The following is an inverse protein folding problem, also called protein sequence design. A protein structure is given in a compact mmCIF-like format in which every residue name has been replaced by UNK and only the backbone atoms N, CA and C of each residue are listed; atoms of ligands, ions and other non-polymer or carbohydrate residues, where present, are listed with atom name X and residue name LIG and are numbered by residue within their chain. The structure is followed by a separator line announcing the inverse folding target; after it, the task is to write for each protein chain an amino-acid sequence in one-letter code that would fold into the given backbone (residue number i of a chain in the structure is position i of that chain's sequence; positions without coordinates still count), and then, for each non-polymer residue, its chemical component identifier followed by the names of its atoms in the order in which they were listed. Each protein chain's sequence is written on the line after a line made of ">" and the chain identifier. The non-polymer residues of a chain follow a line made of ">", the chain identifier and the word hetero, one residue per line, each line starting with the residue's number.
data_IF_449641884365
#
_entry.id   IF_449641884365
#
_cell.length_a   1.000
_cell.length_b   1.000
_cell.length_c   1.000
_cell.angle_alpha   90.00
_cell.angle_beta   90.00
_cell.angle_gamma   90.00
#
_symmetry.space_group_name_H-M   'P 1'
#
loop_
_entity.id
_entity.type
_entity.pdbx_description
1 polymer ?
#
# COMPACT_ATOMS: atom_id res chain seq x y z
N UNK A 1 -3.82 -21.17 -14.55
CA UNK A 1 -2.13 -21.02 -14.67
C UNK A 1 -0.95 -22.16 -13.96
N UNK A 2 -1.69 -23.33 -13.23
CA UNK A 2 -0.77 -24.51 -12.97
C UNK A 2 -0.51 -25.50 -14.15
N UNK A 3 -1.68 -25.01 -15.55
CA UNK A 3 -1.37 -26.27 -16.56
C UNK A 3 0.07 -26.13 -17.63
N UNK A 4 0.36 -24.72 -17.71
CA UNK A 4 1.49 -24.40 -18.55
C UNK A 4 3.03 -24.19 -18.11
N UNK A 5 2.77 -23.97 -16.93
CA UNK A 5 3.99 -23.67 -16.07
C UNK A 5 5.17 -22.57 -16.41
N UNK A 6 4.31 -21.55 -17.04
CA UNK A 6 4.72 -20.16 -17.14
C UNK A 6 3.90 -19.08 -16.55
N UNK A 7 4.52 -18.75 -15.63
CA UNK A 7 4.43 -17.54 -14.80
C UNK A 7 3.40 -16.03 -15.87
N UNK A 8 2.42 -15.37 -15.90
CA UNK A 8 2.10 -14.41 -16.42
C UNK A 8 3.58 -13.04 -16.94
N UNK A 9 3.82 -12.89 -17.89
CA UNK A 9 4.24 -11.48 -17.85
C UNK A 9 4.17 -10.26 -16.84
N UNK A 10 3.01 -10.55 -16.73
CA UNK A 10 2.08 -9.36 -15.71
C UNK A 10 1.24 -10.33 -14.72
N UNK A 11 0.97 -10.11 -13.33
CA UNK A 11 0.40 -10.97 -12.75
C UNK A 11 -0.63 -9.95 -12.25
N UNK A 12 -0.91 -8.97 -13.10
CA UNK A 12 -2.04 -7.56 -12.70
C UNK A 12 -3.20 -7.84 -13.97
N UNK A 13 -4.16 -8.37 -13.65
CA UNK A 13 -4.98 -8.24 -14.81
C UNK A 13 -5.37 -6.94 -14.96
N UNK A 14 -5.09 -6.35 -16.57
CA UNK A 14 -5.68 -5.31 -17.15
C UNK A 14 -6.77 -5.00 -16.47
N UNK A 15 -8.07 -5.38 -16.28
CA UNK A 15 -9.23 -5.26 -15.89
C UNK A 15 -8.93 -4.82 -14.42
N UNK A 16 -7.72 -5.24 -13.40
CA UNK A 16 -7.42 -4.46 -12.01
C UNK A 16 -7.35 -3.25 -12.19
N UNK A 17 -6.21 -2.72 -13.35
CA UNK A 17 -6.18 -1.07 -13.45
C UNK A 17 -7.22 -0.75 -13.99
N UNK A 18 -8.17 -0.93 -14.33
CA UNK A 18 -9.54 -0.41 -15.04
C UNK A 18 -10.12 0.23 -13.32
N UNK A 19 -10.23 -0.72 -12.24
CA UNK A 19 -10.70 -0.33 -10.94
C UNK A 19 -10.01 0.56 -10.68
N UNK A 20 -9.01 0.44 -10.46
CA UNK A 20 -8.17 1.68 -9.75
C UNK A 20 -8.19 2.72 -10.50
N UNK A 21 -8.23 3.09 -11.67
CA UNK A 21 -8.90 4.03 -12.80
C UNK A 21 -10.04 4.87 -12.11
N UNK A 22 -11.23 3.94 -11.66
CA UNK A 22 -12.30 4.42 -11.32
C UNK A 22 -12.56 4.62 -9.96
N UNK A 23 -11.35 4.11 -8.71
CA UNK A 23 -11.40 4.46 -7.86
C UNK A 23 -10.93 5.98 -7.77
N UNK A 24 -9.41 6.20 -8.38
CA UNK A 24 -9.27 7.76 -8.33
C UNK A 24 -10.03 8.55 -8.62
N UNK A 25 -11.08 8.35 -10.46
CA UNK A 25 -12.28 8.93 -10.18
C UNK A 25 -13.46 9.49 -9.10
N UNK A 26 -13.71 8.01 -8.35
CA UNK A 26 -14.70 8.23 -7.24
C UNK A 26 -13.93 9.21 -6.05
N UNK A 27 -12.37 9.20 -5.54
CA UNK A 27 -12.00 10.22 -5.03
C UNK A 27 -12.00 11.48 -5.55
N UNK A 28 -12.21 11.60 -6.63
CA UNK A 28 -11.76 13.21 -7.36
C UNK A 28 -13.34 13.61 -7.35
N UNK A 29 -14.52 13.01 -7.30
CA UNK A 29 -15.80 13.19 -6.90
C UNK A 29 -15.85 13.98 -5.77
N UNK A 30 -15.04 13.38 -5.03
CA UNK A 30 -14.99 14.24 -3.18
C UNK A 30 -14.90 15.50 -3.45
N UNK A 31 -16.17 16.43 -3.70
CA UNK A 31 -16.06 17.58 -4.25
C UNK A 31 -16.43 18.65 -2.93
N UNK A 32 -16.49 18.39 -1.77
CA UNK A 32 -17.41 19.27 -1.02
C UNK A 32 -17.45 18.54 0.81
N UNK A 33 -16.88 17.28 1.10
CA UNK A 33 -16.86 17.65 2.49
C UNK A 33 -16.58 15.58 2.39
N UNK A 34 -16.84 15.09 1.98
CA UNK A 34 -16.67 13.15 2.06
C UNK A 34 -15.20 13.11 2.75
N UNK A 35 -14.48 12.81 3.28
CA UNK A 35 -13.05 12.31 3.92
C UNK A 35 -12.75 10.85 3.37
N UNK A 36 -13.34 10.58 2.16
CA UNK A 36 -12.77 9.46 1.70
C UNK A 36 -11.06 9.71 1.63
N UNK A 37 -10.65 10.71 1.22
CA UNK A 37 -8.81 10.47 1.58
C UNK A 37 -8.75 9.94 2.31
N UNK A 38 -9.48 10.45 3.61
CA UNK A 38 -9.01 9.94 5.55
C UNK A 38 -9.63 8.53 4.92
N UNK A 39 -10.54 8.04 4.56
CA UNK A 39 -11.00 6.24 4.64
C UNK A 39 -9.83 5.60 3.96
N UNK A 40 -9.32 6.07 2.70
CA UNK A 40 -8.21 5.22 2.10
C UNK A 40 -7.17 5.16 2.96
N UNK A 41 -6.67 6.70 3.30
CA UNK A 41 -5.85 6.15 4.36
C UNK A 41 -5.86 5.73 5.85
N UNK A 42 -6.91 5.60 6.18
CA UNK A 42 -7.39 4.60 7.44
C UNK A 42 -7.12 3.13 6.59
N UNK A 43 -8.06 2.89 5.74
CA UNK A 43 -7.55 1.22 5.08
C UNK A 43 -5.90 0.83 4.66
N UNK A 44 -5.09 2.01 3.99
CA UNK A 44 -3.83 1.64 4.31
C UNK A 44 -3.16 1.50 5.19
N UNK A 45 -3.49 2.04 6.31
CA UNK A 45 -2.45 2.08 7.63
C UNK A 45 -3.19 0.78 8.45
N UNK A 46 -4.19 0.99 8.57
CA UNK A 46 -4.55 0.02 9.46
C UNK A 46 -5.36 -2.23 9.02
N UNK A 47 -5.10 -1.44 7.24
CA UNK A 47 -5.31 -2.81 6.86
C UNK A 47 -7.05 -3.30 6.52
N UNK A 48 -7.87 -2.57 7.16
CA UNK A 48 -8.64 -2.90 7.84
C UNK A 48 -10.20 -1.83 8.14
N UNK A 49 -11.37 -1.73 7.60
CA UNK A 49 -12.23 -0.81 8.06
C UNK A 49 -13.65 -1.32 8.52
N UNK A 50 -14.09 -1.17 9.65
CA UNK A 50 -15.65 -1.44 10.42
C UNK A 50 -16.61 -0.54 9.58
N UNK A 51 -17.91 -1.13 8.90
CA UNK A 51 -18.43 -0.83 8.22
C UNK A 51 -19.85 -1.48 8.39
N UNK A 52 -21.06 -1.04 7.40
CA UNK A 52 -22.15 -1.54 7.23
C UNK A 52 -22.12 -1.63 5.33
N UNK A 53 -22.29 -2.64 5.36
CA UNK A 53 -22.39 -2.31 3.67
C UNK A 53 -23.44 -2.18 3.08
N UNK A 54 -23.79 -1.07 2.37
CA UNK A 54 -25.01 -0.81 1.91
C UNK A 54 -25.45 -1.57 0.57
N UNK A 55 -26.15 -2.35 0.11
CA UNK A 55 -26.42 -3.60 -0.75
C UNK A 55 -27.24 -2.68 -2.27
N UNK A 56 -27.69 -1.69 -1.91
CA UNK A 56 -28.66 -0.75 -3.11
C UNK A 56 -28.08 1.00 -2.38
N UNK A 57 -27.85 1.33 -3.79
CA UNK A 57 -28.13 2.62 -3.61
C UNK A 57 -28.41 3.60 -5.20
N UNK A 58 -28.62 4.33 -5.31
CA UNK A 58 -29.05 4.81 -6.74
C UNK A 58 -27.78 5.63 -7.01
N UNK A 59 -27.41 6.09 -8.33
CA UNK A 59 -25.91 6.55 -9.07
C UNK A 59 -26.12 7.75 -8.36
N UNK A 60 -27.37 8.21 -8.20
CA UNK A 60 -27.03 9.59 -7.45
C UNK A 60 -26.47 9.97 -6.56
N UNK A 61 -26.30 9.07 -5.57
CA UNK A 61 -25.86 8.74 -4.20
C UNK A 61 -24.52 8.31 -4.41
N UNK A 62 -23.68 8.04 -5.26
CA UNK A 62 -22.46 7.72 -5.81
C UNK A 62 -21.06 8.57 -4.91
N UNK A 63 -21.77 9.79 -4.47
CA UNK A 63 -21.14 10.69 -4.10
C UNK A 63 -21.21 10.96 -2.47
N UNK A 64 -22.09 9.91 -2.07
CA UNK A 64 -22.21 10.02 -0.51
C UNK A 64 -21.29 9.57 -0.31
N UNK A 65 -19.74 9.57 1.23
CA UNK A 65 -18.93 9.28 1.13
C UNK A 65 -19.21 8.16 2.47
N UNK A 66 -20.40 8.00 3.43
CA UNK A 66 -20.99 6.67 3.51
C UNK A 66 -20.88 5.64 3.15
N UNK A 67 -21.72 5.53 1.62
CA UNK A 67 -20.94 4.34 0.34
C UNK A 67 -19.82 3.95 0.23
N UNK A 68 -18.76 4.99 0.32
CA UNK A 68 -18.05 4.64 0.25
C UNK A 68 -16.64 3.28 0.12
N UNK A 69 -16.93 2.97 1.26
CA UNK A 69 -16.71 1.47 1.60
C UNK A 69 -17.72 0.44 1.50
N UNK A 70 -18.48 0.46 0.80
CA UNK A 70 -19.13 -0.47 0.07
C UNK A 70 -19.30 -0.29 -1.31
N UNK A 71 -18.61 0.97 -2.31
CA UNK A 71 -18.23 0.80 -3.52
C UNK A 71 -16.66 0.20 -3.53
N UNK A 72 -15.88 0.36 -2.78
CA UNK A 72 -14.38 -0.36 -2.43
C UNK A 72 -14.94 -1.84 -2.41
N UNK A 73 -15.62 -2.50 -1.99
CA UNK A 73 -15.81 -3.47 -1.37
C UNK A 73 -16.47 -4.02 -3.04
N UNK A 74 -17.22 -3.90 -3.61
CA UNK A 74 -18.47 -3.85 -5.34
C UNK A 74 -17.35 -3.90 -6.06
N UNK A 75 -16.13 -2.88 -6.09
CA UNK A 75 -15.20 -3.09 -7.01
C UNK A 75 -13.74 -3.90 -6.65
N UNK A 76 -14.00 -4.61 -5.96
CA UNK A 76 -13.05 -5.67 -5.48
C UNK A 76 -12.13 -5.46 -4.57
N UNK A 77 -11.74 -4.00 -4.21
CA UNK A 77 -11.12 -3.20 -3.49
C UNK A 77 -10.95 -3.79 -1.95
N UNK A 78 -12.02 -3.99 -1.56
CA UNK A 78 -11.91 -4.68 -0.25
C UNK A 78 -12.61 -5.81 -0.29
N UNK A 79 -12.71 -6.86 0.83
CA UNK A 79 -13.21 -7.62 1.33
C UNK A 79 -13.86 -8.33 2.53
N UNK A 80 -14.73 -9.06 3.08
CA UNK A 80 -14.92 -9.34 4.68
C UNK A 80 -13.96 -10.17 5.04
N UNK A 81 -13.25 -9.86 5.83
CA UNK A 81 -12.55 -10.37 6.75
C UNK A 81 -12.71 -10.92 8.15
N UNK A 82 -14.16 -10.70 8.93
CA UNK A 82 -14.76 -10.74 9.74
C UNK A 82 -16.02 -9.79 10.30
N UNK A 83 -16.71 -9.94 11.28
CA UNK A 83 -17.53 -8.96 11.71
C UNK A 83 -17.59 -9.03 13.07
N UNK A 84 -17.77 -7.72 13.60
CA UNK A 84 -17.84 -6.84 14.74
C UNK A 84 -19.04 -6.71 15.18
N UNK A 85 -19.81 -7.30 15.64
CA UNK A 85 -21.31 -7.34 16.25
C UNK A 85 -22.14 -7.53 15.01
N UNK A 86 -22.98 -6.52 14.53
CA UNK A 86 -23.58 -6.29 13.46
C UNK A 86 -23.16 -5.26 11.95
N UNK A 87 -22.07 -5.24 12.38
CA UNK A 87 -21.13 -4.74 11.52
C UNK A 87 -20.02 -5.26 10.57
N UNK A 88 -19.40 -5.21 9.49
CA UNK A 88 -18.84 -6.02 8.78
C UNK A 88 -17.22 -5.56 9.14
N UNK A 89 -16.54 -6.34 9.12
CA UNK A 89 -14.83 -5.84 8.61
C UNK A 89 -14.40 -6.07 7.79
N UNK A 90 -13.97 -5.41 6.26
CA UNK A 90 -13.21 -5.09 5.79
C UNK A 90 -11.96 -4.67 5.22
N UNK A 91 -11.10 -5.87 5.04
CA UNK A 91 -10.07 -6.07 4.84
C UNK A 91 -9.92 -5.58 3.46
N UNK A 92 -8.15 -5.56 2.90
CA UNK A 92 -7.35 -5.77 2.04
C UNK A 92 -7.24 -7.29 1.37
N UNK A 93 -7.97 -7.64 -0.23
CA UNK A 93 -7.96 -8.96 -0.54
C UNK A 93 -6.41 -9.78 -0.68
N UNK A 94 -5.76 -8.82 -1.20
CA UNK A 94 -4.35 -9.26 -1.85
C UNK A 94 -3.71 -8.28 -1.67
N UNK A 95 -2.22 -8.64 -2.06
CA UNK A 95 -1.27 -8.03 -2.16
C UNK A 95 -0.62 -7.17 -3.62
N UNK A 96 -1.71 -7.64 -5.03
CA UNK A 96 -2.08 -6.62 -5.74
C UNK A 96 -2.81 -5.16 -5.69
N UNK A 97 -3.79 -5.88 -4.93
CA UNK A 97 -4.79 -4.55 -4.74
C UNK A 97 -4.00 -3.52 -3.53
N UNK A 98 -2.81 -4.56 -2.30
CA UNK A 98 -2.92 -3.68 -1.45
C UNK A 98 -1.65 -2.69 -1.85
N UNK A 99 -0.76 -3.11 -3.07
CA UNK A 99 -0.06 -2.19 -3.82
C UNK A 99 -0.55 -0.84 -4.38
N UNK A 100 -2.05 -1.12 -4.97
CA UNK A 100 -2.67 0.27 -5.09
C UNK A 100 -2.95 1.14 -4.47
N UNK A 101 -3.19 0.84 -2.97
CA UNK A 101 -3.07 1.29 -1.75
C UNK A 101 -2.15 2.27 -1.66
N UNK A 102 -0.82 1.65 -1.61
CA UNK A 102 0.43 2.56 -1.91
C UNK A 102 0.80 3.30 -2.81
N UNK A 103 0.66 2.71 -3.75
CA UNK A 103 0.24 4.21 -5.14
C UNK A 103 -0.34 5.60 -4.79
N UNK A 104 -1.58 4.85 -3.92
CA UNK A 104 -2.29 5.89 -3.77
C UNK A 104 -1.70 7.34 -2.90
N UNK A 105 -1.22 6.39 -1.99
CA UNK A 105 -0.67 7.41 -0.75
C UNK A 105 0.35 7.80 -1.46
N UNK A 106 1.89 7.52 -1.95
CA UNK A 106 2.46 7.94 -2.61
C UNK A 106 2.43 8.87 -3.44
N UNK A 107 1.31 9.09 -4.26
CA UNK A 107 0.88 10.12 -4.89
C UNK A 107 0.45 11.62 -4.09
N UNK A 108 -0.49 10.50 -3.14
CA UNK A 108 -0.84 12.14 -1.93
C UNK A 108 0.55 12.78 -1.73
N UNK A 109 1.57 12.05 -0.85
CA UNK A 109 2.61 12.25 -0.49
C UNK A 109 3.74 13.10 -1.74
N UNK A 110 3.70 12.80 -3.00
CA UNK A 110 4.20 13.85 -3.83
C UNK A 110 3.36 14.82 -4.64
N UNK A 111 2.08 15.11 -4.36
CA UNK A 111 1.77 15.98 -4.01
C UNK A 111 2.08 17.17 -3.14
N UNK A 112 2.16 16.91 -1.77
CA UNK A 112 2.27 17.61 -0.89
C UNK A 112 4.13 18.13 -1.08
N UNK A 113 4.82 17.78 -1.74
CA UNK A 113 6.14 17.62 -1.90
C UNK A 113 6.63 16.74 -2.58
N UNK A 114 7.12 16.98 -3.97
CA UNK A 114 7.98 15.76 -4.92
C UNK A 114 9.40 15.59 -4.32
N UNK A 115 9.53 14.24 -4.16
CA UNK A 115 10.63 13.03 -3.75
C UNK A 115 11.62 12.67 -4.95
N UNK A 116 12.08 12.90 -5.16
CA UNK A 116 13.11 12.25 -6.37
C UNK A 116 13.11 10.79 -6.50
N UNK A 117 12.26 10.19 -6.87
CA UNK A 117 11.61 8.81 -7.13
C UNK A 117 13.39 8.32 -8.55
N UNK A 118 13.75 8.70 -9.17
CA UNK A 118 15.23 8.36 -9.46
C UNK A 118 16.17 8.20 -8.58
N UNK A 119 16.62 8.68 -8.13
CA UNK A 119 17.65 8.41 -7.12
C UNK A 119 17.17 7.94 -5.93
N UNK A 120 15.78 7.38 -5.79
CA UNK A 120 15.22 6.31 -4.67
C UNK A 120 15.31 5.27 -5.71
N UNK A 121 15.49 5.10 -6.84
CA UNK A 121 15.38 3.59 -7.83
C UNK A 121 17.03 3.66 -7.82
N UNK A 122 17.96 4.39 -7.97
CA UNK A 122 19.45 4.45 -7.57
C UNK A 122 19.68 3.34 -6.07
N UNK A 123 19.29 4.14 -5.06
CA UNK A 123 19.39 3.72 -3.94
C UNK A 123 19.26 1.95 -3.59
N UNK A 124 17.52 1.77 -4.15
CA UNK A 124 17.37 0.13 -4.23
C UNK A 124 18.23 -0.57 -4.91
N UNK A 125 18.44 0.29 -6.21
CA UNK A 125 19.88 -0.73 -7.03
C UNK A 125 20.83 -1.16 -6.16
N UNK A 126 21.45 -0.01 -5.63
CA UNK A 126 22.56 -0.50 -4.10
C UNK A 126 21.86 -1.31 -3.16
N UNK A 127 21.20 -1.45 -2.61
CA UNK A 127 20.36 -2.11 -1.65
C UNK A 127 20.26 -3.68 -1.69
N UNK A 128 19.36 -4.24 -3.47
CA UNK A 128 19.76 -5.01 -3.70
C UNK A 128 20.65 -6.04 -4.68
N UNK A 129 21.94 -4.94 -5.15
CA UNK A 129 22.91 -6.15 -5.39
C UNK A 129 24.02 -5.47 -4.81
N UNK A 130 24.05 -4.66 -3.42
CA UNK A 130 25.65 -4.27 -2.74
C UNK A 130 25.03 -4.09 -1.09
N UNK A 131 24.16 -4.59 -1.05
CA UNK A 131 23.42 -4.83 0.73
C UNK A 131 23.53 -3.52 1.36
N UNK A 132 23.47 -2.19 0.57
CA UNK A 132 23.75 -1.08 1.35
C UNK A 132 22.02 -0.64 1.49
N UNK A 133 21.40 -0.95 2.38
CA UNK A 133 20.23 -0.73 2.87
C UNK A 133 20.03 0.87 3.67
N UNK A 134 21.32 0.69 4.66
CA UNK A 134 21.06 2.15 5.33
C UNK A 134 21.04 3.33 4.69
N UNK A 135 21.34 3.50 3.65
CA UNK A 135 21.29 4.80 2.66
C UNK A 135 20.22 4.94 2.23
N UNK A 136 18.87 4.32 1.44
CA UNK A 136 17.75 4.02 1.46
C UNK A 136 17.06 4.27 2.74
N UNK A 137 16.74 3.59 3.57
CA UNK A 137 16.31 4.20 4.74
C UNK A 137 16.73 5.67 5.26
N UNK A 138 18.02 6.13 5.35
CA UNK A 138 18.24 7.78 5.24
C UNK A 138 17.90 8.35 4.47
N UNK A 139 17.48 7.96 2.88
CA UNK A 139 16.66 8.79 2.26
C UNK A 139 15.28 9.13 2.62
N UNK A 140 14.31 7.87 2.89
CA UNK A 140 13.24 7.62 2.76
C UNK A 140 12.96 8.35 4.29
N UNK A 141 13.80 8.36 5.44
CA UNK A 141 13.55 8.92 6.87
C UNK A 141 13.83 10.95 6.47
N UNK A 142 14.64 11.04 6.06
CA UNK A 142 15.20 12.30 5.56
C UNK A 142 13.80 13.07 4.50
N UNK A 143 13.53 12.28 3.38
CA UNK A 143 12.41 13.08 3.31
C UNK A 143 10.87 13.34 3.82
N UNK A 144 10.82 11.83 4.92
CA UNK A 144 9.68 12.27 5.92
C UNK A 144 9.60 13.58 6.75
N UNK A 145 11.08 13.61 7.26
CA UNK A 145 11.53 14.97 8.66
C UNK A 145 11.33 15.54 7.30
N UNK A 146 10.80 16.30 6.25
CA UNK A 146 11.00 17.32 5.50
C UNK A 146 9.54 17.40 5.32
N UNK A 147 8.88 16.08 4.92
CA UNK A 147 7.53 16.38 4.67
C UNK A 147 6.33 16.30 5.65
N UNK A 148 6.95 15.61 7.03
CA UNK A 148 6.02 16.04 7.96
C UNK A 148 5.88 17.75 8.83
N UNK A 149 4.61 17.76 8.69
CA UNK A 149 4.10 18.67 9.67
C UNK A 149 3.92 18.69 10.71
N UNK A 150 3.97 19.61 12.26
CA UNK A 150 3.56 19.56 13.30
C UNK A 150 2.56 18.58 13.69
N UNK A 151 1.57 18.42 12.72
CA UNK A 151 0.19 17.58 12.91
C UNK A 151 0.27 16.40 12.37
N UNK A 152 1.73 16.17 11.54
CA UNK A 152 1.89 14.86 11.20
C UNK A 152 2.90 14.00 12.12
N UNK A 153 3.41 14.48 12.77
CA UNK A 153 3.53 14.42 14.64
C UNK A 153 2.97 13.71 15.52
N UNK A 154 1.87 14.61 15.66
CA UNK A 154 0.57 14.08 16.59
C UNK A 154 -0.20 13.15 15.71
N UNK A 155 -0.08 11.90 14.46
CA UNK A 155 -0.32 11.52 13.69
C UNK A 155 -0.10 9.52 14.07
N UNK A 156 1.24 10.10 14.64
CA UNK A 156 2.31 8.75 15.08
C UNK A 156 2.94 7.89 14.71
N UNK A 157 2.89 6.56 14.79
CA UNK A 157 4.06 5.33 14.49
C UNK A 157 3.26 4.92 12.91
N UNK A 158 2.04 5.25 13.09
CA UNK A 158 1.43 4.53 11.45
C UNK A 158 1.68 5.37 10.73
N UNK A 159 1.48 6.67 10.39
CA UNK A 159 1.64 7.43 9.44
C UNK A 159 3.36 7.46 9.20
N UNK A 160 4.16 7.01 10.23
CA UNK A 160 5.49 6.83 9.70
C UNK A 160 5.39 5.67 8.83
N UNK A 161 5.00 4.57 9.28
CA UNK A 161 4.58 3.39 8.51
C UNK A 161 3.89 3.32 7.30
N UNK A 162 3.06 4.18 7.20
CA UNK A 162 2.35 3.92 5.85
C UNK A 162 3.20 4.63 4.68
N UNK A 163 3.92 6.10 5.25
CA UNK A 163 4.96 6.66 4.40
C UNK A 163 6.07 5.36 4.18
N UNK A 164 6.68 5.11 4.96
CA UNK A 164 7.98 4.01 4.41
C UNK A 164 7.09 3.26 3.48
N UNK A 165 6.02 2.46 4.42
CA UNK A 165 6.01 1.11 3.29
C UNK A 165 5.32 1.88 2.10
N UNK A 166 4.65 3.26 1.51
CA UNK A 166 4.47 3.79 -0.04
C UNK A 166 5.86 3.87 -0.45
N UNK A 167 6.86 4.62 -0.01
CA UNK A 167 7.57 4.59 -0.51
C UNK A 167 8.76 3.28 -0.80
N UNK A 168 9.17 2.67 -0.08
CA UNK A 168 9.54 1.24 -0.31
C UNK A 168 8.75 0.41 -1.38
N UNK A 169 7.26 0.80 -1.45
CA UNK A 169 6.45 -0.09 -2.59
C UNK A 169 6.97 0.45 -3.93
N UNK A 170 7.94 1.15 -4.28
CA UNK A 170 8.45 1.43 -5.39
C UNK A 170 9.24 0.68 -5.69
N UNK A 171 10.09 -0.33 -4.92
CA UNK A 171 10.67 -0.81 -5.71
C UNK A 171 10.57 -1.81 -6.41
N UNK A 172 11.47 -3.01 -7.39
CA UNK A 172 11.34 -4.13 -8.13
C UNK A 172 11.94 -5.05 -7.07
N UNK A 173 12.62 -4.90 -6.29
CA UNK A 173 13.23 -5.79 -5.74
C UNK A 173 12.43 -6.97 -4.21
N UNK A 174 12.15 -6.61 -3.97
CA UNK A 174 11.25 -7.11 -2.50
C UNK A 174 9.50 -6.23 -2.75
N UNK A 175 8.65 -7.30 -2.20
CA UNK A 175 7.72 -7.29 -1.78
C UNK A 175 7.71 -6.46 -0.24
N UNK A 176 7.01 -5.63 -0.20
CA UNK A 176 7.20 -4.95 0.91
C UNK A 176 5.43 -5.48 1.91
N UNK A 177 5.92 -5.66 3.05
CA UNK A 177 4.44 -6.31 3.83
C UNK A 177 4.89 -5.72 5.09
N UNK A 178 3.79 -4.71 5.58
CA UNK A 178 3.63 -4.51 6.66
C UNK A 178 2.84 -5.00 7.81
N UNK A 179 3.53 -4.73 8.69
CA UNK A 179 2.91 -5.69 10.39
C UNK A 179 2.90 -6.97 10.31
N UNK A 180 3.95 -7.76 9.42
CA UNK A 180 4.18 -9.68 10.04
C UNK A 180 4.34 -10.08 11.22
N UNK A 181 3.44 -10.80 11.53
CA UNK A 181 3.51 -11.44 12.76
C UNK A 181 4.62 -12.88 12.55
N UNK A 182 5.82 -12.57 12.97
CA UNK A 182 6.87 -13.19 13.76
C UNK A 182 7.07 -14.14 14.52
N UNK A 183 7.35 -15.05 15.06
CA UNK A 183 7.81 -16.21 15.98
C UNK A 183 7.43 -15.45 17.58
N UNK A 184 7.93 -14.76 17.17
CA UNK A 184 8.40 -13.92 18.51
C UNK A 184 7.75 -12.28 18.75
N UNK A 185 7.07 -12.03 17.93
CA UNK A 185 6.62 -10.79 17.96
C UNK A 185 5.72 -10.11 16.53
N UNK A 186 5.91 -9.09 15.84
CA UNK A 186 5.59 -8.50 14.98
C UNK A 186 6.48 -7.41 14.32
N UNK A 187 6.84 -7.31 13.36
CA UNK A 187 7.80 -6.44 12.23
C UNK A 187 6.86 -5.74 11.88
N UNK A 188 7.36 -4.51 12.02
CA UNK A 188 6.84 -3.19 11.34
C UNK A 188 6.50 -2.77 10.08
N UNK A 189 7.55 -3.64 9.21
CA UNK A 189 7.68 -3.45 7.65
C UNK A 189 8.87 -4.83 7.71
N UNK A 190 8.25 -5.60 7.09
CA UNK A 190 8.96 -6.97 6.02
C UNK A 190 9.50 -6.39 4.43
N UNK A 191 10.46 -6.94 4.08
CA UNK A 191 11.01 -6.83 2.79
C UNK A 191 10.88 -8.58 2.47
N UNK A 192 10.30 -8.54 1.81
CA UNK A 192 10.07 -10.66 1.16
C UNK A 192 11.19 -10.29 -0.07
N UNK A 193 12.26 -10.53 -0.46
CA UNK A 193 13.23 -10.31 -2.10
C UNK A 193 11.78 -11.21 -2.78
N UNK A 194 11.81 -10.59 -4.02
CA UNK A 194 10.77 -10.67 -4.53
C UNK A 194 11.48 -11.61 -6.08
N UNK A 195 11.77 -13.43 -6.15
CA UNK A 195 12.59 -14.00 -6.84
C UNK A 195 12.72 -14.06 -8.22
N UNK A 196 11.69 -13.71 -8.69
CA UNK A 196 11.37 -13.29 -10.44
C UNK A 196 12.36 -12.03 -10.56
N UNK A 197 12.45 -11.08 -10.06
CA UNK A 197 13.44 -9.91 -10.29
C UNK A 197 14.88 -10.05 -9.46
N UNK A 198 14.83 -10.61 -8.40
CA UNK A 198 16.53 -11.09 -7.69
C UNK A 198 17.01 -12.42 -8.69
N UNK A 199 18.18 -12.65 -9.30
CA UNK A 199 18.54 -13.32 -10.15
C UNK A 199 19.27 -14.09 -8.64
N UNK A 200 19.11 -15.50 -9.21
CA UNK A 200 19.64 -16.91 -7.81
C UNK A 200 20.68 -16.40 -7.88
N UNK A 201 21.72 -16.10 -8.79
CA UNK A 201 23.27 -16.06 -8.15
C UNK A 201 23.33 -14.64 -7.14
N UNK A 202 22.51 -13.77 -6.95
CA UNK A 202 22.62 -12.93 -5.99
C UNK A 202 21.88 -13.46 -4.35
N UNK A 203 22.12 -14.44 -4.00
CA UNK A 203 20.75 -14.80 -3.01
C UNK A 203 22.26 -16.16 -2.56
N UNK A 204 23.26 -16.06 -2.83
CA UNK A 204 24.34 -16.89 -2.31
C UNK A 204 24.73 -16.38 -0.43
N UNK A 205 24.30 -15.56 -0.55
CA UNK A 205 24.44 -15.18 1.42
C UNK A 205 22.85 -14.79 1.84
N UNK A 206 23.10 -15.85 2.56
CA UNK A 206 21.36 -15.47 3.77
C UNK A 206 21.28 -14.18 4.01
N UNK A 207 20.32 -12.99 2.70
CA UNK A 207 20.02 -11.93 3.29
C UNK A 207 19.41 -11.88 4.73
N UNK A 208 20.31 -11.33 5.23
CA UNK A 208 19.89 -11.13 6.63
C UNK A 208 18.14 -10.31 6.64
N UNK A 209 17.36 -10.89 7.12
CA UNK A 209 16.09 -10.57 7.44
C UNK A 209 16.42 -9.24 8.29
N UNK A 210 16.40 -7.98 7.39
CA UNK A 210 15.79 -6.60 7.99
C UNK A 210 14.22 -6.54 8.59
N UNK A 211 14.69 -7.03 10.07
CA UNK A 211 14.04 -6.69 11.33
C UNK A 211 14.07 -5.00 11.48
N UNK A 212 13.49 -4.24 10.98
CA UNK A 212 13.48 -2.97 11.95
C UNK A 212 12.37 -2.62 13.22
#
# INVERSE_FOLDING_TARGET
>A
YKTLGKSPEQMIDPNTRTDYNKMKKLIRLDKLDGNRKGVLRKITEEGEIITNLVTTFPATEIANPEIFPSLLFYYGMLTITGTRGVRLILGIPNNNVRKQYYDFLLEEYQEKRHIDLNSLGDLFDDMAFDGQWQKTLEFIAHAYKENSSVRSAIEGERNIQGFFTAYMSVNAYYLTAPEVELNHGYCDLFLMPDLLHLSLIHISEPTRLLSI
#
